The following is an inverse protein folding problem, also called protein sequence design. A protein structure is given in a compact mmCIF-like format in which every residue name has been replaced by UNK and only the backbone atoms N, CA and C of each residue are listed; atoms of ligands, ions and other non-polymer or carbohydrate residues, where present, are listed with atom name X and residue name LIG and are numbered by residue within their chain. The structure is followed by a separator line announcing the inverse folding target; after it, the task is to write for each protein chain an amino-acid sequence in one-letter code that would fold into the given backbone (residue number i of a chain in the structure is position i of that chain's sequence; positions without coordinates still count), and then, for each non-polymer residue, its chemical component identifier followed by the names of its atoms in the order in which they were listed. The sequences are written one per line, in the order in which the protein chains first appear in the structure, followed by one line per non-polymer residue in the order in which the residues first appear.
data_IF_875844122465
#
_entry.id   IF_875844122465
#
_cell.length_a   1.000
_cell.length_b   1.000
_cell.length_c   1.000
_cell.angle_alpha   90.00
_cell.angle_beta   90.00
_cell.angle_gamma   90.00
#
_symmetry.space_group_name_H-M   'P 1'
#
loop_
_entity.id
_entity.type
_entity.pdbx_description
1 polymer ?
#
# COMPACT_ATOMS: atom_id res chain seq x y z
N UNK A 1 3.92 -4.96 22.44
CA UNK A 1 3.28 -6.20 23.31
C UNK A 1 4.58 -7.11 23.69
N UNK A 2 3.61 -7.89 24.57
CA UNK A 2 4.72 -9.38 24.56
C UNK A 2 3.69 -10.24 23.67
N UNK A 3 4.52 -10.94 22.72
CA UNK A 3 3.66 -11.42 21.93
C UNK A 3 4.13 -13.04 22.01
N UNK A 4 5.09 -12.88 22.67
CA UNK A 4 5.51 -14.74 23.47
C UNK A 4 4.74 -15.51 24.44
N UNK A 5 4.04 -16.62 23.54
CA UNK A 5 3.23 -17.80 23.93
C UNK A 5 1.94 -17.33 23.92
N UNK A 6 1.93 -16.41 22.65
CA UNK A 6 0.50 -16.09 22.05
C UNK A 6 0.28 -16.29 21.01
N UNK A 7 -1.34 -16.72 20.66
CA UNK A 7 -1.47 -17.42 19.79
C UNK A 7 -2.21 -16.48 18.31
N UNK A 8 -1.83 -16.68 17.24
CA UNK A 8 -1.73 -15.58 16.18
C UNK A 8 -2.49 -15.91 15.14
N UNK A 9 -3.40 -15.47 14.47
CA UNK A 9 -3.85 -16.43 13.18
C UNK A 9 -3.74 -15.04 12.07
N UNK A 10 -3.14 -15.03 11.25
CA UNK A 10 -2.87 -14.16 9.90
C UNK A 10 -3.59 -14.78 8.54
N UNK A 11 -4.66 -14.12 8.36
CA UNK A 11 -5.37 -14.54 7.22
C UNK A 11 -4.58 -13.38 5.77
N UNK A 12 -4.65 -14.10 4.67
CA UNK A 12 -3.18 -14.10 3.99
C UNK A 12 -1.95 -13.95 4.32
N UNK A 13 -1.29 -14.80 4.95
CA UNK A 13 0.25 -15.15 5.41
C UNK A 13 1.06 -15.06 4.42
N UNK A 14 0.60 -15.53 3.05
CA UNK A 14 1.55 -16.24 2.07
C UNK A 14 1.87 -14.51 1.00
N UNK A 15 0.88 -13.85 1.50
CA UNK A 15 1.25 -12.88 1.07
C UNK A 15 2.25 -11.49 1.14
N UNK A 16 2.37 -9.97 0.59
CA UNK A 16 3.69 -9.49 1.45
C UNK A 16 4.21 -9.15 2.36
N UNK A 17 3.06 -8.77 3.33
CA UNK A 17 3.06 -8.31 4.82
C UNK A 17 3.03 -9.55 5.22
N UNK A 18 1.73 -10.49 4.85
CA UNK A 18 1.55 -11.45 6.12
C UNK A 18 2.80 -12.28 6.20
N UNK A 19 3.42 -12.83 5.11
CA UNK A 19 4.82 -13.28 5.23
C UNK A 19 5.98 -12.89 6.08
N UNK A 20 5.75 -11.39 6.18
CA UNK A 20 7.24 -11.02 7.02
C UNK A 20 6.37 -10.42 8.02
N UNK A 21 5.14 -10.77 8.66
CA UNK A 21 4.52 -10.34 9.60
C UNK A 21 5.06 -11.47 10.26
N UNK A 22 4.60 -13.18 9.52
CA UNK A 22 4.53 -14.29 10.29
C UNK A 22 6.25 -14.41 10.98
N UNK A 23 7.28 -13.89 9.90
CA UNK A 23 8.65 -13.79 10.61
C UNK A 23 8.64 -12.73 11.60
N UNK A 24 8.28 -11.52 11.88
CA UNK A 24 8.40 -11.12 13.34
C UNK A 24 7.60 -11.34 14.41
N UNK A 25 6.78 -11.98 14.11
CA UNK A 25 5.66 -13.10 15.29
C UNK A 25 6.71 -14.35 15.66
N UNK A 26 7.36 -14.92 14.88
CA UNK A 26 8.09 -15.79 15.11
C UNK A 26 9.13 -15.39 16.05
N UNK A 27 9.80 -14.59 15.54
CA UNK A 27 10.87 -13.91 16.24
C UNK A 27 10.90 -13.26 17.71
N UNK A 28 9.95 -13.20 17.86
CA UNK A 28 9.25 -12.51 19.47
C UNK A 28 8.46 -13.78 19.77
N UNK A 29 8.48 -15.17 19.52
CA UNK A 29 7.92 -16.40 20.45
C UNK A 29 6.43 -16.49 20.31
N UNK A 30 5.73 -16.11 19.97
CA UNK A 30 4.39 -16.32 19.60
C UNK A 30 4.11 -17.53 18.48
N UNK A 31 2.77 -18.25 18.79
CA UNK A 31 2.67 -19.30 17.52
C UNK A 31 1.47 -18.52 16.51
N UNK A 32 1.96 -18.90 15.58
CA UNK A 32 1.48 -18.26 14.08
C UNK A 32 1.24 -19.31 13.50
N UNK A 33 -0.21 -19.20 13.12
CA UNK A 33 -1.73 -19.60 12.51
C UNK A 33 -1.71 -18.79 11.39
N UNK A 34 -1.32 -19.56 9.90
CA UNK A 34 -1.62 -19.12 8.82
C UNK A 34 -2.95 -20.12 8.11
N UNK A 35 -3.51 -18.84 7.54
CA UNK A 35 -4.86 -19.44 6.65
C UNK A 35 -4.35 -18.88 5.35
N UNK A 36 -4.38 -19.75 4.68
CA UNK A 36 -3.95 -20.59 3.25
C UNK A 36 -5.03 -21.04 1.96
N UNK A 37 -5.19 -20.82 1.00
CA UNK A 37 -5.91 -21.91 0.12
C UNK A 37 -5.36 -23.32 -0.18
N UNK A 38 -6.13 -24.24 -0.21
CA UNK A 38 -5.21 -25.65 -0.59
C UNK A 38 -4.42 -25.42 -1.77
N UNK A 39 -3.28 -26.01 -1.52
CA UNK A 39 -2.03 -26.45 -2.83
C UNK A 39 -2.00 -27.44 -3.21
N UNK A 40 -2.35 -28.12 -4.35
CA UNK A 40 -2.41 -29.44 -4.57
C UNK A 40 -0.68 -29.83 -4.61
N UNK A 41 -0.20 -29.28 -5.19
CA UNK A 41 1.27 -29.06 -5.07
C UNK A 41 2.56 -29.52 -3.60
N UNK A 42 1.69 -28.93 -2.81
CA UNK A 42 2.55 -29.47 -1.43
C UNK A 42 3.82 -27.99 -1.14
N UNK A 43 4.18 -27.37 -1.81
CA UNK A 43 4.75 -26.51 -1.89
C UNK A 43 5.01 -24.91 -0.91
N UNK A 44 5.64 -24.84 -0.44
CA UNK A 44 5.61 -24.16 0.73
C UNK A 44 5.38 -22.70 -0.21
N UNK A 45 4.66 -21.42 0.04
CA UNK A 45 4.50 -20.37 -0.66
C UNK A 45 5.71 -19.79 -0.51
N UNK A 46 6.10 -19.15 -1.84
CA UNK A 46 7.32 -18.34 -2.35
C UNK A 46 8.05 -17.27 -1.18
N UNK A 47 7.23 -16.34 -0.49
CA UNK A 47 7.42 -15.60 0.53
C UNK A 47 7.83 -15.86 1.82
N UNK A 48 6.83 -17.20 2.04
CA UNK A 48 7.28 -17.92 4.01
C UNK A 48 8.75 -18.33 3.60
N UNK A 49 8.81 -18.88 2.91
CA UNK A 49 10.05 -19.66 1.97
C UNK A 49 11.29 -18.46 1.94
N UNK A 50 11.02 -17.53 1.80
CA UNK A 50 11.95 -16.36 1.14
C UNK A 50 12.22 -15.92 2.60
N UNK A 51 10.93 -16.09 3.44
CA UNK A 51 11.41 -15.49 5.09
C UNK A 51 12.00 -16.47 6.23
N UNK A 52 12.10 -17.62 5.79
CA UNK A 52 12.59 -18.86 6.33
C UNK A 52 12.01 -19.24 7.52
N UNK A 53 10.44 -19.21 7.16
CA UNK A 53 9.73 -19.23 8.29
C UNK A 53 8.72 -20.27 8.31
N UNK A 54 8.71 -21.34 7.38
CA UNK A 54 7.72 -22.21 6.84
C UNK A 54 8.02 -23.16 7.89
N UNK A 55 8.84 -23.51 8.74
CA UNK A 55 8.56 -24.97 9.48
C UNK A 55 8.12 -24.56 10.82
N UNK A 56 8.28 -23.06 11.18
CA UNK A 56 8.28 -22.73 12.50
C UNK A 56 6.43 -22.14 12.50
N UNK A 57 6.05 -22.23 11.18
CA UNK A 57 4.36 -21.52 11.16
C UNK A 57 3.64 -22.79 10.81
N UNK A 58 2.35 -22.90 11.42
CA UNK A 58 1.42 -23.48 11.02
C UNK A 58 0.17 -23.25 10.29
N UNK A 59 0.41 -24.25 9.09
CA UNK A 59 -0.60 -23.45 7.76
C UNK A 59 -2.09 -24.41 7.94
N UNK A 60 -2.70 -23.56 7.88
CA UNK A 60 -4.40 -24.26 8.07
C UNK A 60 -5.00 -23.57 6.77
N UNK A 61 -5.64 -24.78 6.13
CA UNK A 61 -6.50 -24.47 4.75
C UNK A 61 -7.76 -24.32 5.04
N UNK A 62 -8.04 -23.41 4.27
CA UNK A 62 -9.19 -22.51 4.28
C UNK A 62 -8.50 -21.81 3.25
N UNK A 63 -10.42 -20.93 2.86
CA UNK A 63 -10.99 -19.88 1.97
C UNK A 63 -11.58 -19.00 2.94
N UNK A 64 -11.45 -17.47 2.31
CA UNK A 64 -12.28 -16.59 2.84
C UNK A 64 -13.82 -16.84 2.75
N UNK A 65 -14.15 -17.35 1.33
CA UNK A 65 -15.25 -17.49 0.74
C UNK A 65 -15.74 -18.57 1.38
N UNK A 66 -15.21 -19.39 2.25
CA UNK A 66 -15.74 -20.58 2.49
C UNK A 66 -15.91 -20.07 4.43
N UNK A 67 -17.29 -20.41 5.18
CA UNK A 67 -17.16 -20.21 6.59
C UNK A 67 -16.93 -21.04 7.21
N UNK A 68 -16.95 -22.36 6.87
CA UNK A 68 -16.71 -23.69 7.41
C UNK A 68 -15.37 -24.29 7.92
N UNK A 69 -14.42 -23.46 7.11
CA UNK A 69 -12.95 -23.58 6.52
C UNK A 69 -12.36 -22.34 7.88
N UNK A 70 -12.73 -21.26 7.82
CA UNK A 70 -12.22 -20.48 8.52
C UNK A 70 -13.28 -20.65 10.20
N UNK A 71 -13.83 -21.75 10.76
CA UNK A 71 -14.22 -22.10 12.10
C UNK A 71 -13.91 -23.58 12.25
N UNK A 72 -13.15 -24.09 11.42
CA UNK A 72 -12.23 -24.82 11.70
C UNK A 72 -11.05 -24.32 12.09
N UNK A 73 -10.61 -23.43 11.13
CA UNK A 73 -9.41 -22.98 11.57
C UNK A 73 -8.83 -21.79 12.50
N UNK A 74 -10.02 -21.35 13.28
CA UNK A 74 -10.40 -20.54 14.69
C UNK A 74 -10.55 -21.91 15.29
N UNK A 75 -10.90 -22.91 15.38
CA UNK A 75 -11.38 -24.28 16.63
C UNK A 75 -9.50 -24.52 16.72
N UNK A 76 -8.97 -24.59 15.67
CA UNK A 76 -7.57 -25.19 15.64
C UNK A 76 -6.52 -24.47 16.13
N UNK A 77 -6.70 -22.80 16.15
CA UNK A 77 -5.95 -21.81 16.51
C UNK A 77 -6.35 -20.86 17.61
N UNK A 78 -7.20 -21.21 18.26
CA UNK A 78 -7.39 -20.87 19.37
C UNK A 78 -6.99 -19.12 19.52
N UNK A 79 -7.09 -18.11 18.44
CA UNK A 79 -6.28 -17.34 18.58
C UNK A 79 -6.59 -16.20 19.32
N UNK A 80 -5.95 -15.41 20.18
CA UNK A 80 -5.54 -13.99 20.90
C UNK A 80 -5.91 -13.35 19.86
N UNK A 81 -5.50 -13.39 18.52
CA UNK A 81 -5.22 -12.03 18.02
C UNK A 81 -5.12 -12.44 16.81
N UNK A 82 -5.93 -11.81 15.38
CA UNK A 82 -6.35 -11.64 13.98
C UNK A 82 -5.99 -10.97 13.52
N UNK A 83 -5.07 -10.87 12.53
CA UNK A 83 -4.29 -9.84 11.69
C UNK A 83 -5.13 -10.62 10.26
N UNK A 84 -6.08 -10.36 10.22
CA UNK A 84 -7.08 -9.82 8.63
C UNK A 84 -6.25 -9.15 7.52
N UNK A 85 -5.39 -9.62 6.57
CA UNK A 85 -4.68 -9.47 5.57
C UNK A 85 -5.02 -9.87 4.47
N UNK A 86 -5.72 -10.88 4.79
CA UNK A 86 -6.54 -11.84 3.45
C UNK A 86 -7.13 -11.08 2.37
N UNK A 87 -6.82 -10.86 1.05
CA UNK A 87 -7.73 -9.68 -0.10
C UNK A 87 -6.87 -10.30 -1.22
N UNK A 88 -7.81 -10.03 -1.98
CA UNK A 88 -7.42 -9.00 -3.76
C UNK A 88 -6.86 -7.73 -3.54
N UNK A 89 -5.99 -7.50 -3.58
CA UNK A 89 -5.11 -6.32 -3.22
C UNK A 89 -4.82 -5.30 -4.05
N UNK A 90 -4.93 -5.89 -5.58
CA UNK A 90 -4.60 -5.68 -6.85
C UNK A 90 -5.34 -4.70 -7.27
N UNK A 91 -5.47 -3.12 -7.34
CA UNK A 91 -6.02 -2.34 -7.91
C UNK A 91 -7.04 -2.63 -9.59
N UNK A 92 -5.79 -2.92 -10.19
CA UNK A 92 -6.34 -2.79 -11.80
C UNK A 92 -6.94 -4.39 -11.90
N UNK A 93 -6.76 -4.90 -10.79
CA UNK A 93 -7.42 -6.78 -10.99
C UNK A 93 -8.67 -6.60 -10.88
N UNK A 94 -9.06 -5.69 -10.04
CA UNK A 94 -10.41 -5.10 -9.26
C UNK A 94 -11.50 -4.29 -10.46
N UNK A 95 -10.78 -3.67 -11.35
CA UNK A 95 -11.74 -3.30 -12.62
C UNK A 95 -12.07 -4.26 -13.69
N UNK A 96 -10.80 -5.17 -13.65
CA UNK A 96 -11.23 -6.69 -14.55
C UNK A 96 -11.95 -7.40 -13.79
N UNK A 97 -11.90 -7.82 -12.60
CA UNK A 97 -12.45 -8.92 -11.66
C UNK A 97 -13.49 -8.24 -10.63
N UNK A 98 -14.31 -7.58 -10.89
CA UNK A 98 -14.77 -6.63 -9.40
C UNK A 98 -15.71 -8.06 -8.68
N UNK A 99 -16.05 -9.09 -9.03
CA UNK A 99 -16.82 -9.82 -8.64
C UNK A 99 -16.06 -11.04 -7.61
N UNK A 100 -14.80 -11.29 -8.35
CA UNK A 100 -14.00 -11.92 -7.48
C UNK A 100 -13.18 -11.11 -6.58
N UNK A 101 -12.75 -9.69 -6.65
CA UNK A 101 -12.67 -8.72 -5.52
C UNK A 101 -13.65 -8.50 -4.13
N UNK A 102 -15.16 -8.78 -4.49
CA UNK A 102 -16.31 -8.75 -3.69
C UNK A 102 -16.35 -9.92 -2.98
N UNK A 103 -16.37 -11.23 -3.81
CA UNK A 103 -16.27 -12.28 -2.72
C UNK A 103 -14.98 -12.91 -2.06
N UNK A 104 -13.60 -12.11 -2.46
CA UNK A 104 -12.82 -12.53 -1.45
C UNK A 104 -12.67 -11.36 -0.14
N UNK A 105 -12.52 -9.82 -0.41
CA UNK A 105 -13.07 -8.56 0.48
C UNK A 105 -14.03 -8.69 1.11
N UNK A 106 -14.97 -8.74 0.54
CA UNK A 106 -16.24 -8.43 1.18
C UNK A 106 -16.77 -9.53 1.82
N UNK A 107 -17.42 -10.82 1.15
CA UNK A 107 -17.91 -11.76 1.86
C UNK A 107 -16.55 -12.49 2.52
N UNK A 108 -15.67 -12.40 2.40
CA UNK A 108 -14.29 -13.33 3.41
C UNK A 108 -14.40 -12.64 4.13
N UNK A 109 -14.51 -11.16 4.56
CA UNK A 109 -14.60 -10.11 5.84
C UNK A 109 -15.59 -10.80 6.36
N UNK A 110 -16.92 -11.32 5.51
CA UNK A 110 -18.46 -11.14 6.53
C UNK A 110 -18.54 -12.94 7.16
N UNK A 111 -17.47 -13.34 6.30
CA UNK A 111 -17.68 -14.80 6.84
C UNK A 111 -16.38 -15.15 8.23
N UNK A 112 -15.55 -13.89 8.20
CA UNK A 112 -14.67 -14.49 9.20
C UNK A 112 -14.80 -13.41 10.80
N UNK A 113 -15.53 -12.69 10.73
CA UNK A 113 -16.60 -11.84 11.29
C UNK A 113 -17.60 -13.14 11.99
N UNK A 114 -18.28 -13.70 11.28
CA UNK A 114 -19.46 -14.36 11.67
C UNK A 114 -19.04 -15.76 11.94
N UNK A 115 -17.84 -16.41 11.97
CA UNK A 115 -17.20 -17.34 12.19
C UNK A 115 -16.77 -17.32 13.66
N UNK A 116 -16.30 -16.04 13.64
CA UNK A 116 -15.72 -15.40 15.52
C UNK A 116 -17.24 -15.57 16.43
N UNK A 117 -18.34 -15.22 15.48
CA UNK A 117 -19.34 -14.64 16.67
C UNK A 117 -19.93 -16.19 16.58
N UNK A 118 -20.10 -17.05 15.91
CA UNK A 118 -20.59 -18.17 15.78
C UNK A 118 -19.94 -19.29 16.69
N UNK A 119 -18.35 -19.31 16.77
CA UNK A 119 -17.65 -19.68 17.21
C UNK A 119 -17.45 -19.86 18.72
N UNK A 120 -17.77 -18.57 19.27
CA UNK A 120 -18.00 -17.34 20.61
C UNK A 120 -16.29 -17.64 20.84
N UNK A 121 -15.27 -17.39 19.76
CA UNK A 121 -14.17 -17.32 20.10
C UNK A 121 -13.82 -15.56 20.30
N UNK A 122 -13.08 -14.81 20.99
CA UNK A 122 -13.07 -13.74 21.49
C UNK A 122 -11.45 -12.58 21.16
N UNK A 123 -10.83 -13.12 20.14
CA UNK A 123 -9.90 -12.08 19.50
C UNK A 123 -9.97 -10.93 19.30
N UNK A 124 -8.84 -10.20 19.60
CA UNK A 124 -8.45 -9.05 19.01
C UNK A 124 -8.11 -8.97 17.60
N UNK A 125 -9.11 -8.78 16.90
CA UNK A 125 -8.82 -8.51 15.09
C UNK A 125 -8.63 -7.28 14.82
N UNK A 126 -7.65 -7.05 13.90
CA UNK A 126 -6.97 -6.31 13.28
C UNK A 126 -7.22 -6.03 12.20
N UNK A 127 -7.76 -5.40 11.31
CA UNK A 127 -8.64 -5.21 9.99
C UNK A 127 -7.36 -4.49 8.95
N UNK A 128 -6.80 -4.94 7.88
CA UNK A 128 -6.48 -4.41 6.83
C UNK A 128 -6.98 -3.42 6.27
N UNK A 129 -7.36 -2.30 6.17
CA UNK A 129 -8.41 -1.35 5.55
C UNK A 129 -6.79 -0.57 4.70
N UNK A 130 -7.61 0.63 3.52
CA UNK A 130 -6.47 1.37 2.78
C UNK A 130 -7.15 2.31 2.77
N UNK A 131 -5.96 3.18 2.75
CA UNK A 131 -6.14 4.61 2.12
C UNK A 131 -7.11 4.94 1.36
N UNK A 132 -7.05 4.15 -0.09
CA UNK A 132 -7.63 4.20 -1.03
C UNK A 132 -9.28 4.34 -0.83
N UNK A 133 -9.50 4.14 0.61
CA UNK A 133 -11.21 4.19 1.04
C UNK A 133 -11.18 5.52 0.61
N UNK A 134 -10.29 6.74 1.02
CA UNK A 134 -10.49 8.21 1.01
C UNK A 134 -10.75 8.64 -0.24
N UNK A 135 -9.93 7.45 -1.74
CA UNK A 135 -10.28 7.89 -3.18
C UNK A 135 -9.82 9.08 -3.52
N UNK A 136 -11.07 10.10 -3.93
CA UNK A 136 -11.32 11.24 -4.86
C UNK A 136 -11.18 12.60 -3.87
N UNK A 137 -10.09 12.75 -2.83
CA UNK A 137 -9.78 13.55 -2.15
C UNK A 137 -9.45 14.93 -2.59
N UNK A 138 -9.60 15.65 -2.24
CA UNK A 138 -9.57 17.01 -3.11
C UNK A 138 -8.58 18.00 -2.59
N UNK A 139 -7.58 18.41 -3.60
CA UNK A 139 -6.48 19.35 -2.80
C UNK A 139 -6.46 20.75 -3.38
N UNK A 140 -7.25 21.06 -4.24
CA UNK A 140 -6.97 22.15 -4.79
C UNK A 140 -8.82 22.76 -5.12
N UNK A 141 -9.48 23.99 -5.29
CA UNK A 141 -10.53 24.48 -6.48
C UNK A 141 -10.40 24.26 -7.65
N UNK A 142 -9.10 23.75 -8.63
CA UNK A 142 -8.73 23.40 -9.91
C UNK A 142 -9.15 22.21 -9.65
N UNK A 143 -9.07 21.53 -8.87
CA UNK A 143 -9.45 19.65 -8.78
C UNK A 143 -10.38 19.23 -8.75
N UNK A 144 -11.17 20.05 -7.72
CA UNK A 144 -12.69 20.06 -7.38
C UNK A 144 -13.36 20.21 -8.72
N UNK A 145 -13.16 21.45 -9.13
CA UNK A 145 -14.14 21.61 -10.79
C UNK A 145 -13.62 20.31 -11.55
N UNK A 146 -11.94 19.97 -12.19
CA UNK A 146 -11.67 19.67 -13.45
C UNK A 146 -12.48 18.11 -12.37
N UNK A 147 -12.77 17.41 -11.42
CA UNK A 147 -13.55 16.56 -10.75
C UNK A 147 -15.01 16.22 -10.65
N UNK A 148 -15.54 17.62 -10.58
CA UNK A 148 -17.05 17.90 -10.97
C UNK A 148 -17.44 17.77 -12.66
N UNK A 149 -16.92 18.48 -13.60
CA UNK A 149 -16.28 18.02 -14.61
C UNK A 149 -16.40 16.74 -15.48
N UNK A 150 -15.97 16.20 -15.15
CA UNK A 150 -15.04 14.98 -15.28
C UNK A 150 -16.25 13.44 -15.31
N UNK A 151 -16.38 13.60 -13.83
CA UNK A 151 -17.63 12.78 -12.94
C UNK A 151 -18.82 13.52 -12.94
N UNK A 152 -19.49 14.45 -12.83
CA UNK A 152 -20.74 15.12 -12.64
C UNK A 152 -21.06 15.64 -11.42
N UNK A 153 -20.01 14.55 -10.61
CA UNK A 153 -20.27 15.12 -9.39
C UNK A 153 -19.55 14.71 -8.35
N UNK A 154 -19.07 15.53 -6.89
CA UNK A 154 -18.35 15.31 -6.19
C UNK A 154 -18.94 14.56 -4.71
N UNK A 155 -19.53 13.74 -4.11
CA UNK A 155 -20.08 13.09 -3.58
C UNK A 155 -19.41 12.08 -2.05
N UNK A 156 -19.33 12.60 -0.65
CA UNK A 156 -19.85 13.95 -0.29
C UNK A 156 -18.71 15.01 -0.50
N UNK A 157 -19.86 15.99 -0.71
CA UNK A 157 -18.97 17.16 -0.95
C UNK A 157 -17.80 17.55 -0.16
N UNK A 158 -16.59 18.56 -0.21
CA UNK A 158 -15.69 18.63 0.14
C UNK A 158 -15.96 19.65 1.42
N UNK A 159 -16.02 19.65 3.04
CA UNK A 159 -15.95 20.77 3.65
C UNK A 159 -15.35 22.15 3.94
N UNK A 160 -14.17 20.97 3.68
CA UNK A 160 -13.06 22.11 3.23
C UNK A 160 -11.87 21.87 2.23
N UNK A 161 -11.31 23.08 1.18
CA UNK A 161 -10.21 22.30 0.56
C UNK A 161 -9.21 23.14 0.89
N UNK A 162 -7.92 22.38 1.21
CA UNK A 162 -7.60 21.28 0.94
C UNK A 162 -8.53 20.30 1.44
N UNK A 163 -8.06 18.91 1.58
CA UNK A 163 -8.93 18.06 2.80
C UNK A 163 -7.38 17.26 2.87
N UNK A 164 -6.44 17.72 2.82
CA UNK A 164 -4.86 17.66 2.94
C UNK A 164 -4.31 17.81 4.52
N UNK A 165 -3.52 17.52 5.40
CA UNK A 165 -3.38 15.91 5.07
C UNK A 165 -4.88 15.03 5.38
N UNK A 166 -4.70 13.48 4.81
CA UNK A 166 -6.07 13.05 5.34
C UNK A 166 -6.05 12.62 6.55
N UNK A 167 -7.15 12.58 7.30
CA UNK A 167 -7.62 12.35 8.63
C UNK A 167 -8.65 11.37 8.19
N UNK A 168 -8.92 11.12 9.94
CA UNK A 168 -9.83 9.85 9.88
C UNK A 168 -11.40 9.68 9.87
N UNK A 169 -11.44 11.28 9.72
CA UNK A 169 -12.86 11.84 9.65
C UNK A 169 -13.04 12.46 8.06
N UNK A 170 -12.26 12.46 7.22
CA UNK A 170 -11.99 13.01 5.65
C UNK A 170 -13.39 11.96 5.09
N UNK A 171 -14.12 12.27 4.25
CA UNK A 171 -14.82 11.65 3.39
C UNK A 171 -14.18 10.35 2.70
N UNK A 172 -15.06 9.10 2.60
CA UNK A 172 -14.49 8.01 1.68
C UNK A 172 -15.51 8.25 0.69
N UNK A 173 -14.94 8.33 -0.55
CA UNK A 173 -15.29 8.29 -2.40
C UNK A 173 -14.18 6.98 -2.87
N UNK A 174 -14.26 5.62 -2.84
CA UNK A 174 -13.65 5.48 -3.38
C UNK A 174 -13.96 5.30 -5.00
N UNK A 175 -12.72 4.97 -5.48
CA UNK A 175 -12.35 4.86 -6.68
C UNK A 175 -12.40 3.93 -7.60
N UNK A 176 -12.61 2.89 -7.11
CA UNK A 176 -12.12 1.42 -7.48
C UNK A 176 -13.25 0.51 -6.88
N UNK A 177 -13.26 -0.73 -7.28
CA UNK A 177 -14.15 -2.00 -6.71
C UNK A 177 -13.00 -2.32 -5.84
N UNK A 178 -11.99 -2.44 -5.42
CA UNK A 178 -10.90 -2.91 -4.52
C UNK A 178 -11.29 -1.59 -3.44
N UNK A 179 -11.47 -0.16 -3.67
CA UNK A 179 -11.63 0.58 -2.59
C UNK A 179 -12.92 0.43 -1.97
N UNK A 180 -13.95 0.74 -2.63
CA UNK A 180 -15.63 0.31 -2.28
C UNK A 180 -15.40 -1.31 -0.97
N UNK A 181 -14.60 -1.88 -1.76
CA UNK A 181 -14.97 -3.76 -0.94
C UNK A 181 -14.09 -3.44 0.27
N UNK A 182 -13.10 -2.53 0.47
CA UNK A 182 -12.43 -2.53 1.70
C UNK A 182 -13.37 -1.31 2.53
N UNK A 183 -13.79 -0.35 2.22
CA UNK A 183 -14.57 0.33 2.91
C UNK A 183 -16.03 -0.58 3.24
N UNK A 184 -16.29 -1.25 2.83
CA UNK A 184 -17.24 -2.24 3.11
C UNK A 184 -16.96 -2.85 4.35
N UNK A 185 -15.77 -3.71 4.21
CA UNK A 185 -15.05 -4.16 5.72
C UNK A 185 -14.71 -3.09 6.85
N UNK A 186 -14.09 -1.88 6.38
CA UNK A 186 -13.94 -0.89 7.47
C UNK A 186 -15.56 -1.11 8.06
N UNK A 187 -16.69 -0.69 7.48
CA UNK A 187 -17.82 -0.32 8.07
C UNK A 187 -18.25 -1.84 8.58
N UNK A 188 -17.96 -2.74 8.24
CA UNK A 188 -18.42 -3.93 9.05
C UNK A 188 -17.76 -4.55 10.39
N UNK A 189 -16.33 -4.32 10.05
CA UNK A 189 -15.81 -4.49 11.72
C UNK A 189 -15.99 -4.02 12.39
N UNK A 190 -16.39 -1.90 12.21
CA UNK A 190 -17.28 -1.86 13.62
C UNK A 190 -18.44 -1.83 13.76
N UNK A 191 -19.23 -2.52 12.53
CA UNK A 191 -20.58 -2.50 13.13
C UNK A 191 -20.54 -4.18 14.19
N UNK A 192 -19.74 -5.05 13.39
CA UNK A 192 -19.35 -6.27 14.45
C UNK A 192 -19.02 -5.54 16.10
N UNK A 193 -18.21 -5.06 16.11
CA UNK A 193 -17.87 -4.63 17.58
C UNK A 193 -19.39 -3.77 18.17
N UNK A 194 -20.07 -3.05 17.61
CA UNK A 194 -21.08 -2.25 18.06
C UNK A 194 -22.48 -3.48 18.39
N UNK A 195 -22.14 -4.48 17.76
CA UNK A 195 -23.93 -5.06 17.65
C UNK A 195 -23.66 -6.11 17.91
N UNK A 196 -22.01 -7.00 18.25
CA UNK A 196 -21.87 -8.12 18.74
C UNK A 196 -20.67 -8.08 19.89
N UNK A 197 -19.83 -7.44 19.69
CA UNK A 197 -18.99 -6.83 21.23
C UNK A 197 -17.89 -7.75 20.08
N UNK A 198 -17.41 -7.66 18.79
CA UNK A 198 -16.31 -8.37 18.09
C UNK A 198 -15.24 -7.64 18.30
N UNK A 199 -14.20 -7.91 19.15
CA UNK A 199 -12.94 -7.03 19.43
C UNK A 199 -11.92 -6.35 17.88
N UNK A 200 -13.11 -5.64 17.00
CA UNK A 200 -12.46 -5.10 15.98
C UNK A 200 -11.50 -3.31 15.95
N UNK A 201 -10.46 -3.46 15.10
CA UNK A 201 -9.80 -2.34 15.11
C UNK A 201 -8.94 -2.42 13.57
N UNK A 202 -9.61 -1.37 12.91
CA UNK A 202 -9.20 -0.79 11.34
C UNK A 202 -7.90 -0.35 11.60
N UNK A 203 -7.44 -0.87 10.60
CA UNK A 203 -6.16 0.47 9.81
C UNK A 203 -6.35 0.95 8.58
N UNK A 204 -6.74 1.71 8.00
CA UNK A 204 -6.56 2.57 7.04
C UNK A 204 -5.00 2.41 6.63
N UNK A 205 -4.05 1.46 5.99
CA UNK A 205 -2.97 1.84 5.78
C UNK A 205 -2.55 2.37 4.55
N UNK A 206 -1.68 3.22 4.29
CA UNK A 206 -1.26 3.99 2.85
C UNK A 206 -0.17 2.96 2.64
N UNK A 207 0.40 3.75 1.65
CA UNK A 207 0.85 2.71 0.81
C UNK A 207 1.92 2.22 1.05
N UNK A 208 2.15 1.18 1.39
CA UNK A 208 3.52 0.46 2.09
C UNK A 208 4.10 -0.56 1.07
N UNK A 209 5.59 -0.06 0.91
CA UNK A 209 6.36 -1.11 0.04
C UNK A 209 7.70 -1.42 0.93
N UNK A 210 8.69 -1.97 0.12
CA UNK A 210 9.86 -2.97 0.72
C UNK A 210 10.17 -4.23 -0.17
N UNK A 211 11.61 -4.50 -0.15
CA UNK A 211 12.11 -5.90 -0.31
C UNK A 211 10.51 -7.10 -0.64
N UNK A 212 10.18 -7.49 -2.01
CA UNK A 212 9.86 -8.53 -2.22
C UNK A 212 8.10 -7.87 -2.35
N UNK A 213 8.02 -6.67 -2.44
CA UNK A 213 6.51 -5.71 -2.92
C UNK A 213 6.36 -6.68 -4.04
N UNK A 214 5.43 -7.19 -4.44
CA UNK A 214 4.69 -7.59 -5.72
C UNK A 214 5.37 -6.61 -6.68
N UNK A 215 5.63 -7.71 -7.97
CA UNK A 215 6.72 -6.95 -9.30
C UNK A 215 5.00 -6.16 -10.21
N UNK A 216 3.98 -6.20 -9.67
CA UNK A 216 2.65 -5.21 -10.43
C UNK A 216 2.26 -3.89 -9.89
N UNK A 217 3.05 -3.66 -8.44
CA UNK A 217 2.75 -2.87 -8.02
C UNK A 217 4.06 -1.60 -8.02
N UNK A 218 3.53 0.01 -8.49
CA UNK A 218 4.11 0.97 -9.06
C UNK A 218 5.73 0.89 -8.68
N UNK A 219 5.86 0.67 -7.61
CA UNK A 219 7.51 0.76 -6.70
C UNK A 219 8.36 -0.23 -7.28
N UNK A 220 7.90 -0.98 -7.56
CA UNK A 220 8.26 -2.53 -7.93
C UNK A 220 8.62 -2.27 -8.72
N UNK A 221 7.58 -2.05 -9.69
CA UNK A 221 7.88 -1.88 -11.63
C UNK A 221 9.13 -0.78 -11.36
N UNK A 222 8.69 0.29 -11.09
CA UNK A 222 9.99 1.41 -11.26
C UNK A 222 11.47 1.13 -10.67
N UNK A 223 11.90 0.48 -9.36
CA UNK A 223 13.04 -0.30 -9.30
C UNK A 223 13.53 -1.36 -9.86
N UNK A 224 12.39 -2.19 -10.36
CA UNK A 224 12.90 -3.07 -10.92
C UNK A 224 13.37 -2.93 -12.18
N UNK A 225 12.77 -1.92 -12.76
CA UNK A 225 13.35 -1.36 -14.18
C UNK A 225 14.22 -0.50 -14.13
N UNK A 226 14.48 0.46 -13.26
CA UNK A 226 16.36 1.05 -13.07
C UNK A 226 17.36 -0.14 -12.85
N UNK A 227 16.90 -1.46 -11.83
CA UNK A 227 18.07 -2.46 -11.95
C UNK A 227 18.17 -3.02 -13.48
N UNK A 228 16.78 -3.85 -13.95
CA UNK A 228 17.39 -3.93 -15.73
C UNK A 228 18.17 -2.81 -16.54
N UNK A 229 18.00 -1.57 -16.18
CA UNK A 229 19.20 -0.50 -16.64
C UNK A 229 20.77 -0.93 -16.49
N UNK A 230 20.53 -0.69 -14.95
CA UNK A 230 21.50 -0.63 -14.74
C UNK A 230 22.69 -2.24 -15.09
N UNK A 231 21.61 -3.08 -15.16
CA UNK A 231 22.38 -4.89 -15.51
C UNK A 231 22.79 -4.59 -17.27
N UNK A 232 22.08 -3.71 -17.72
CA UNK A 232 22.08 -3.57 -19.09
C UNK A 232 21.59 -4.46 -20.34
N UNK A 233 19.94 -5.00 -18.94
CA UNK A 233 19.27 -5.52 -19.68
C UNK A 233 17.68 -4.85 -20.23
N UNK A 234 17.92 -3.49 -20.45
CA UNK A 234 16.51 -2.49 -20.40
C UNK A 234 17.07 -1.08 -21.22
N UNK A 235 16.69 -0.55 -22.03
CA UNK A 235 17.41 0.81 -22.44
C UNK A 235 16.52 1.68 -22.08
N UNK A 236 15.18 1.48 -21.45
CA UNK A 236 14.27 2.22 -20.52
C UNK A 236 13.82 2.09 -19.71
N UNK A 237 13.06 2.81 -19.13
CA UNK A 237 11.58 2.47 -18.13
C UNK A 237 9.81 2.82 -18.87
N UNK A 238 9.51 2.30 -18.84
CA UNK A 238 8.04 2.37 -19.13
C UNK A 238 7.08 2.69 -17.78
N UNK A 239 6.26 3.50 -17.52
CA UNK A 239 5.42 4.12 -16.41
C UNK A 239 3.81 4.56 -17.36
N UNK A 240 3.22 4.42 -16.05
CA UNK A 240 1.47 4.96 -16.46
C UNK A 240 1.55 6.65 -15.87
N UNK A 241 0.80 6.84 -15.16
CA UNK A 241 0.68 8.00 -14.22
C UNK A 241 1.71 8.26 -13.42
N UNK A 242 2.79 9.67 -13.62
CA UNK A 242 3.61 10.06 -12.88
C UNK A 242 3.12 10.57 -12.31
N UNK A 243 1.83 11.50 -12.50
CA UNK A 243 1.60 12.84 -11.29
C UNK A 243 1.10 12.35 -10.07
N UNK A 244 0.44 10.59 -9.94
CA UNK A 244 0.17 10.48 -8.73
C UNK A 244 1.35 10.72 -7.69
N UNK A 245 0.73 10.88 -6.22
CA UNK A 245 1.45 11.43 -5.05
C UNK A 245 0.82 10.50 -4.51
N UNK A 246 1.76 9.17 -3.70
CA UNK A 246 1.47 8.47 -2.80
C UNK A 246 2.47 8.61 -1.60
N UNK A 247 1.77 8.35 -0.54
CA UNK A 247 2.36 8.49 1.36
C UNK A 247 2.65 6.91 0.87
N UNK A 248 4.01 6.40 0.65
CA UNK A 248 5.09 5.42 1.01
C UNK A 248 5.57 5.38 2.67
N UNK A 249 5.27 4.03 2.95
CA UNK A 249 5.71 3.87 4.09
C UNK A 249 6.95 2.56 3.89
N UNK A 250 7.48 2.05 4.83
CA UNK A 250 8.32 0.97 4.91
C UNK A 250 7.24 0.13 5.41
N UNK A 251 7.67 -1.37 4.65
CA UNK A 251 6.57 -2.11 5.47
C UNK A 251 6.40 -2.75 7.14
N UNK A 252 7.66 -2.29 7.18
CA UNK A 252 8.07 -3.13 8.50
C UNK A 252 7.15 -1.74 9.87
N UNK A 253 7.79 -0.27 9.51
CA UNK A 253 6.95 0.23 10.27
C UNK A 253 5.26 0.16 10.38
N UNK A 254 4.60 -0.13 9.00
CA UNK A 254 3.53 -0.84 8.94
C UNK A 254 3.21 -1.82 9.45
N UNK A 255 4.00 -2.88 9.66
CA UNK A 255 4.02 -4.07 11.04
C UNK A 255 4.04 -3.48 12.40
N UNK A 256 4.72 -2.68 12.97
CA UNK A 256 5.00 -2.10 13.99
C UNK A 256 3.65 -1.52 14.28
N UNK A 257 2.74 -0.78 13.39
CA UNK A 257 1.54 -0.32 13.71
C UNK A 257 0.91 -1.53 13.71
N UNK A 258 0.66 -2.40 13.09
CA UNK A 258 -0.64 -3.60 13.10
C UNK A 258 -0.41 -4.06 14.78
N UNK A 259 0.96 -4.32 15.25
CA UNK A 259 1.07 -4.84 16.23
C UNK A 259 0.75 -3.78 17.34
N UNK A 260 1.16 -2.64 17.65
CA UNK A 260 0.50 -1.79 17.83
C UNK A 260 -1.14 -1.23 18.10
N UNK A 261 -1.61 -1.43 17.40
CA UNK A 261 -3.05 -1.02 17.02
C UNK A 261 -3.57 -2.51 17.89
N UNK A 262 -3.49 -3.56 17.78
CA UNK A 262 -3.11 -5.23 18.38
C UNK A 262 -3.28 -5.31 20.18
N UNK A 263 -2.54 -4.08 20.65
CA UNK A 263 -2.10 -3.93 21.67
C UNK A 263 -2.99 -2.80 22.62
N UNK A 264 -2.91 -1.65 21.39
CA UNK A 264 -3.81 -0.02 21.91
C UNK A 264 -4.46 0.42 21.76
N UNK A 265 -4.85 -0.32 20.17
CA UNK A 265 -6.11 0.53 19.33
C UNK A 265 -7.20 -0.15 19.99
N UNK A 266 -7.75 1.10 20.12
CA UNK A 266 -9.20 1.20 20.42
C UNK A 266 -10.24 0.36 19.89
N UNK A 267 -11.23 -0.54 20.40
CA UNK A 267 -12.23 -1.43 19.81
C UNK A 267 -12.77 -0.85 19.21
N UNK A 268 -13.51 -1.09 18.03
CA UNK A 268 -14.76 -0.26 16.80
C UNK A 268 -13.94 1.25 16.57
N UNK A 269 -12.83 1.30 16.40
CA UNK A 269 -12.36 2.82 16.03
C UNK A 269 -11.07 2.05 14.46
N UNK A 270 -11.18 3.64 14.30
CA UNK A 270 -10.22 3.43 12.78
C UNK A 270 -8.63 4.39 13.18
N UNK A 271 -7.54 3.97 12.18
CA UNK A 271 -6.33 4.40 12.23
C UNK A 271 -5.58 4.15 11.14
N UNK A 272 -5.69 6.04 10.41
CA UNK A 272 -4.67 6.01 9.62
C UNK A 272 -3.25 5.49 9.97
N UNK A 273 -2.47 4.80 9.28
CA UNK A 273 -0.96 4.35 9.19
C UNK A 273 -0.29 5.14 7.79
N UNK A 274 0.44 5.91 8.03
CA UNK A 274 1.60 6.19 6.97
C UNK A 274 2.83 6.91 7.61
N UNK A 275 3.71 7.62 6.41
CA UNK A 275 4.42 8.26 6.94
C UNK A 275 4.54 10.09 6.92
N UNK A 276 3.45 10.18 7.22
CA UNK A 276 3.29 12.08 7.02
C UNK A 276 3.98 12.46 5.90
N UNK A 277 4.43 11.71 4.85
CA UNK A 277 4.95 12.38 3.55
C UNK A 277 4.25 11.87 2.74
N UNK A 278 4.37 12.43 1.34
CA UNK A 278 3.39 12.26 -0.13
C UNK A 278 4.97 12.62 -1.46
N UNK A 279 5.28 11.60 -2.12
CA UNK A 279 5.83 11.74 -3.29
C UNK A 279 5.18 11.47 -4.83
N UNK A 280 5.27 12.13 -5.93
CA UNK A 280 4.98 11.80 -7.35
C UNK A 280 5.67 10.46 -7.08
N UNK A 281 5.01 9.86 -8.29
CA UNK A 281 5.43 8.29 -9.25
C UNK A 281 6.48 9.18 -10.17
N UNK A 282 6.60 9.57 -10.54
CA UNK A 282 8.25 10.49 -11.18
C UNK A 282 8.95 10.70 -10.07
N UNK A 283 9.16 11.56 -8.94
CA UNK A 283 10.22 11.54 -7.90
C UNK A 283 10.82 10.74 -7.42
N UNK A 284 9.50 9.59 -7.48
CA UNK A 284 9.73 8.08 -6.76
C UNK A 284 11.32 7.14 -7.79
N UNK A 285 10.60 7.28 -9.61
CA UNK A 285 11.54 7.35 -10.21
C UNK A 285 12.97 7.52 -10.52
N UNK A 286 12.95 8.83 -10.13
CA UNK A 286 14.36 9.84 -10.52
C UNK A 286 15.02 9.69 -9.37
N UNK A 287 14.69 9.07 -7.69
CA UNK A 287 15.19 8.59 -6.40
C UNK A 287 15.94 7.33 -7.04
N UNK A 288 15.07 6.51 -7.42
CA UNK A 288 15.60 5.15 -7.88
C UNK A 288 16.82 5.03 -9.08
N UNK A 289 16.77 6.23 -9.70
CA UNK A 289 18.12 6.60 -10.81
C UNK A 289 19.19 6.71 -9.97
N UNK A 290 18.67 7.69 -8.75
CA UNK A 290 20.18 8.30 -8.36
C UNK A 290 20.64 6.80 -7.19
N UNK A 291 19.72 6.10 -6.81
CA UNK A 291 20.11 5.50 -5.82
C UNK A 291 20.88 3.95 -6.49
N UNK A 292 20.33 4.02 -7.61
CA UNK A 292 20.94 3.00 -8.61
C UNK A 292 22.88 3.88 -9.58
N UNK A 293 22.78 4.93 -8.81
CA UNK A 293 24.38 5.55 -8.99
C UNK A 293 24.08 6.46 -10.82
N UNK A 294 22.89 7.01 -10.90
CA UNK A 294 22.34 7.71 -11.83
C UNK A 294 22.02 9.18 -11.36
N UNK A 295 23.34 9.75 -11.00
CA UNK A 295 22.92 11.32 -10.47
C UNK A 295 21.85 12.24 -11.47
N UNK A 296 20.73 12.56 -11.03
CA UNK A 296 19.73 13.21 -12.05
C UNK A 296 19.96 14.78 -12.34
N UNK A 297 20.50 15.46 -13.01
CA UNK A 297 20.25 16.73 -13.51
C UNK A 297 19.99 17.61 -13.91
N UNK A 298 18.92 16.94 -15.40
CA UNK A 298 17.55 17.36 -15.61
C UNK A 298 17.07 16.49 -15.91
N UNK A 299 15.62 16.84 -16.10
CA UNK A 299 14.71 16.36 -17.10
C UNK A 299 14.24 17.32 -18.35
N UNK A 300 13.80 16.36 -19.30
CA UNK A 300 12.94 17.24 -20.38
C UNK A 300 11.79 16.24 -20.80
N UNK A 301 10.70 16.44 -20.95
CA UNK A 301 10.07 15.58 -22.27
C UNK A 301 10.35 15.44 -23.65
N UNK A 302 9.41 14.82 -23.99
CA UNK A 302 10.17 13.83 -25.51
C UNK A 302 9.29 14.36 -26.31
N UNK A 303 8.27 15.15 -25.88
CA UNK A 303 7.50 16.19 -26.92
C UNK A 303 7.51 17.30 -26.17
N UNK A 304 7.11 18.63 -26.37
CA UNK A 304 7.01 19.90 -25.61
C UNK A 304 8.04 20.49 -25.16
N UNK A 305 8.02 21.66 -24.32
CA UNK A 305 9.01 22.05 -23.51
C UNK A 305 9.26 22.11 -22.06
N UNK A 306 8.74 21.26 -21.50
CA UNK A 306 8.42 21.43 -20.13
C UNK A 306 10.25 20.27 -19.55
N UNK A 307 11.29 21.36 -19.04
CA UNK A 307 12.28 21.16 -18.54
C UNK A 307 12.46 21.46 -17.12
N UNK A 308 13.23 20.86 -16.17
CA UNK A 308 13.38 21.07 -14.70
C UNK A 308 15.13 20.21 -14.40
N UNK A 309 15.49 21.69 -14.30
CA UNK A 309 16.97 21.48 -13.53
C UNK A 309 17.11 20.93 -12.16
N UNK A 310 17.63 19.89 -11.72
CA UNK A 310 17.83 19.56 -10.85
C UNK A 310 16.64 19.20 -9.71
N UNK A 311 16.17 18.05 -10.52
CA UNK A 311 14.71 18.13 -9.98
C UNK A 311 14.24 16.97 -8.40
N UNK A 312 15.49 16.36 -8.54
CA UNK A 312 15.75 15.57 -7.17
C UNK A 312 15.80 16.41 -6.21
N UNK A 313 16.10 17.96 -6.67
CA UNK A 313 17.02 18.52 -5.27
C UNK A 313 15.61 18.88 -4.12
N UNK A 314 16.44 19.39 -2.94
CA UNK A 314 15.25 18.86 -1.79
C UNK A 314 14.45 20.19 -2.02
N UNK A 315 12.97 19.88 -1.69
CA UNK A 315 11.61 21.14 -1.52
C UNK A 315 11.48 21.94 -0.40
N UNK A 316 12.05 22.65 0.63
CA UNK A 316 11.68 22.76 2.29
C UNK A 316 10.03 23.94 1.80
N UNK A 317 10.01 23.95 1.17
CA UNK A 317 8.35 24.73 1.46
C UNK A 317 7.26 24.12 2.06
N UNK A 318 6.68 24.64 2.56
CA UNK A 318 5.53 24.08 3.20
C UNK A 318 4.33 24.02 1.88
N UNK A 319 3.69 23.03 2.16
CA UNK A 319 2.56 22.31 1.25
C UNK A 319 1.04 21.92 2.36
N UNK A 320 0.27 22.23 1.82
CA UNK A 320 -1.12 21.51 2.67
C UNK A 320 -1.02 21.94 4.16
N UNK A 321 -0.50 23.06 4.50
CA UNK A 321 0.38 23.20 5.96
C UNK A 321 1.04 22.11 6.81
N UNK A 322 1.76 21.32 6.09
CA UNK A 322 2.57 20.40 6.22
C UNK A 322 4.26 20.71 5.80
N UNK A 323 5.37 20.75 6.71
CA UNK A 323 6.47 20.19 5.84
C UNK A 323 7.26 19.08 6.26
N UNK A 324 7.16 18.19 4.60
CA UNK A 324 7.79 17.16 4.62
C UNK A 324 8.43 16.66 3.66
N UNK A 325 9.29 15.51 3.53
CA UNK A 325 10.55 15.75 2.71
C UNK A 325 9.79 15.18 1.01
N UNK A 326 10.00 15.63 0.31
CA UNK A 326 9.60 16.11 -0.88
C UNK A 326 10.96 16.59 -2.18
N UNK A 327 10.70 16.45 -3.23
CA UNK A 327 11.66 17.28 -4.23
C UNK A 327 11.08 18.34 -4.75
N UNK A 328 12.05 18.96 -5.66
CA UNK A 328 11.74 20.30 -6.43
C UNK A 328 10.88 19.65 -7.20
N UNK A 329 10.89 18.44 -8.04
CA UNK A 329 9.04 17.94 -9.12
C UNK A 329 8.59 17.96 -8.34
N UNK A 330 8.72 17.57 -7.13
CA UNK A 330 7.22 17.44 -6.01
C UNK A 330 6.11 18.58 -5.65
N UNK A 331 7.32 19.55 -5.27
CA UNK A 331 6.84 20.83 -4.82
C UNK A 331 6.16 21.61 -6.63
N UNK A 332 6.87 21.51 -7.37
CA UNK A 332 6.44 22.18 -8.83
C UNK A 332 4.87 21.08 -9.10
N UNK A 333 4.84 20.06 -9.27
CA UNK A 333 3.66 19.35 -9.35
C UNK A 333 2.71 19.62 -8.55
N UNK A 334 2.88 20.03 -6.80
CA UNK A 334 1.83 20.52 -5.62
C UNK A 334 1.13 21.58 -6.07
N UNK A 335 1.73 22.35 -6.47
CA UNK A 335 1.75 23.87 -7.12
C UNK A 335 1.29 24.20 -8.38
N UNK A 336 0.86 23.25 -9.26
CA UNK A 336 0.10 23.03 -9.86
C UNK A 336 1.14 24.01 -11.36
N UNK A 337 2.77 24.18 -10.61
CA UNK A 337 3.56 24.67 -11.84
C UNK A 337 4.33 23.75 -12.91
N UNK A 338 3.86 22.25 -12.87
CA UNK A 338 4.00 21.22 -13.73
C UNK A 338 2.86 20.42 -13.32
N UNK A 339 2.58 19.54 -14.73
CA UNK A 339 2.03 18.14 -15.06
C UNK A 339 2.19 17.78 -16.53
N UNK A 340 2.37 16.45 -16.35
CA UNK A 340 2.63 15.78 -17.43
C UNK A 340 1.57 14.80 -17.45
N UNK A 341 1.09 15.10 -19.25
CA UNK A 341 0.43 14.58 -19.95
C UNK A 341 0.89 13.41 -21.24
N UNK A 342 0.06 12.64 -21.40
CA UNK A 342 0.15 11.65 -22.44
C UNK A 342 0.90 12.08 -24.03
N UNK A 343 -0.14 13.56 -24.01
CA UNK A 343 1.03 13.64 -24.81
C UNK A 343 2.35 14.41 -25.17
N UNK A 344 3.09 14.48 -23.79
CA UNK A 344 4.67 14.54 -23.50
C UNK A 344 5.11 13.19 -24.27
N UNK A 345 5.04 12.17 -24.01
CA UNK A 345 5.08 10.84 -24.52
C UNK A 345 5.76 10.20 -23.86
N UNK A 346 6.35 10.85 -22.47
CA UNK A 346 7.77 10.52 -21.68
C UNK A 346 8.61 11.62 -21.03
N UNK A 347 9.43 11.44 -20.12
CA UNK A 347 10.84 12.31 -19.96
C UNK A 347 12.40 11.57 -20.48
N UNK A 348 12.75 12.14 -20.78
CA UNK A 348 14.47 12.09 -20.90
C UNK A 348 15.16 12.95 -19.83
N UNK A 349 15.50 11.86 -18.57
CA UNK A 349 16.26 12.15 -17.72
C UNK A 349 17.96 12.41 -18.08
N UNK A 350 18.72 13.21 -17.79
CA UNK A 350 20.20 13.57 -18.06
C UNK A 350 20.66 13.39 -16.75
N UNK A 351 22.00 12.20 -17.00
CA UNK A 351 22.92 12.03 -16.10
C UNK A 351 24.24 12.17 -16.62
N UNK A 352 24.45 13.20 -15.97
CA UNK A 352 26.43 13.16 -16.90
C UNK A 352 26.26 13.12 -18.12
N UNK A 353 27.14 11.96 -18.91
CA UNK A 353 27.22 11.74 -20.17
C UNK A 353 25.99 11.01 -20.74
N UNK A 354 25.13 10.43 -19.36
CA UNK A 354 23.74 9.41 -19.75
C UNK A 354 22.76 9.79 -20.08
N UNK A 355 21.91 9.37 -21.39
CA UNK A 355 20.37 9.77 -20.89
C UNK A 355 19.42 8.35 -21.03
N UNK A 356 18.55 8.69 -19.87
CA UNK A 356 17.98 7.93 -19.79
C UNK A 356 16.22 7.92 -19.98
N UNK A 357 15.37 7.21 -20.71
CA UNK A 357 14.45 7.63 -21.27
C UNK A 357 13.24 6.82 -20.33
N UNK A 358 12.20 7.72 -19.85
CA UNK A 358 11.06 7.30 -19.03
C UNK A 358 10.36 7.53 -19.93
N UNK A 359 8.71 6.73 -20.75
CA UNK A 359 7.85 6.51 -22.01
C UNK A 359 6.85 6.39 -20.48
N UNK A 360 5.65 7.51 -20.76
CA UNK A 360 4.72 6.90 -20.41
C UNK A 360 3.57 6.05 -21.39
N UNK A 361 3.06 5.00 -20.75
CA UNK A 361 2.53 4.05 -21.22
C UNK A 361 1.11 4.52 -20.92
N UNK A 362 0.27 4.38 -22.13
CA UNK A 362 -1.24 5.19 -22.19
C UNK A 362 -2.19 3.85 -21.38
N UNK A 363 -1.91 2.57 -21.60
CA UNK A 363 -2.02 0.94 -21.33
C UNK A 363 -2.17 1.00 -19.56
N UNK A 364 -1.16 2.03 -19.26
CA UNK A 364 -1.47 1.53 -17.74
C UNK A 364 -1.95 3.04 -16.96
N UNK A 365 -2.37 3.39 -17.41
CA UNK A 365 -3.75 4.50 -16.87
C UNK A 365 -4.29 4.38 -16.61
N UNK A 366 -5.47 4.65 -15.04
CA UNK A 366 -6.40 3.71 -14.38
C UNK A 366 -7.57 4.17 -15.04
N UNK A 367 -8.70 3.70 -15.20
CA UNK A 367 -10.23 4.45 -15.21
C UNK A 367 -10.37 5.38 -14.32
N UNK A 368 -10.20 5.43 -13.50
CA UNK A 368 -10.30 6.44 -12.42
C UNK A 368 -9.38 6.34 -11.75
N UNK A 369 -8.34 7.52 -11.31
CA UNK A 369 -7.17 7.84 -10.55
C UNK A 369 -7.28 8.50 -9.20
N UNK A 370 -6.78 8.37 -8.35
CA UNK A 370 -6.74 8.71 -6.84
C UNK A 370 -5.29 9.98 -7.15
N UNK A 371 -5.85 11.10 -7.52
CA UNK A 371 -4.29 11.86 -7.19
C UNK A 371 -3.40 12.19 -6.42
N UNK A 372 -3.60 11.83 -5.06
CA UNK A 372 -2.70 12.35 -3.97
C UNK A 372 -3.38 11.51 -2.68
N UNK A 373 -2.19 11.01 -2.10
CA UNK A 373 -2.30 10.26 -0.70
C UNK A 373 -1.46 10.98 0.15
N UNK A 374 -1.63 11.62 1.53
CA UNK A 374 -1.42 12.01 2.37
C UNK A 374 -1.70 11.99 3.73
N UNK A 375 -1.34 10.95 4.35
CA UNK A 375 -1.80 10.75 5.31
C UNK A 375 -1.41 12.17 6.52
N UNK A 376 -2.45 12.24 7.60
CA UNK A 376 -2.38 12.58 9.25
C UNK A 376 -2.27 11.10 9.92
N UNK A 377 -1.52 11.48 10.50
CA UNK A 377 -0.86 9.78 11.54
C UNK A 377 -0.83 10.19 13.16
N UNK A 378 -1.50 11.66 13.34
CA UNK A 378 -1.35 12.14 14.66
C UNK A 378 -2.35 11.30 15.19
N UNK A 379 -3.69 10.10 15.32
CA UNK A 379 -4.05 9.44 16.07
C UNK A 379 -3.41 8.36 16.56
N UNK A 380 -2.79 7.42 15.58
CA UNK A 380 -1.90 6.15 15.83
C UNK A 380 -0.64 6.56 16.49
N UNK A 381 -0.10 7.65 16.29
CA UNK A 381 1.23 8.38 16.79
C UNK A 381 0.71 8.82 18.33
N UNK A 382 -0.40 9.32 18.46
CA UNK A 382 -0.76 9.41 20.33
C UNK A 382 -0.80 7.77 21.04
N UNK A 383 -0.86 6.71 20.02
CA UNK A 383 -0.41 5.14 20.79
C UNK A 383 1.25 5.06 20.84
N UNK A 384 1.93 5.81 19.94
CA UNK A 384 3.43 5.82 19.92
C UNK A 384 3.96 4.89 18.82
N UNK A 385 2.55 5.36 17.53
CA UNK A 385 3.56 5.04 16.42
C UNK A 385 4.18 5.91 16.05
N UNK A 386 5.56 5.68 15.01
CA UNK A 386 6.35 6.31 14.36
C UNK A 386 6.91 5.81 13.07
N UNK A 387 6.42 6.16 12.04
CA UNK A 387 7.04 5.64 10.68
C UNK A 387 8.95 5.99 10.89
N UNK A 388 9.50 5.33 10.89
CA UNK A 388 11.16 5.59 11.14
C UNK A 388 12.16 5.29 9.94
N UNK A 389 11.43 4.63 8.83
CA UNK A 389 12.24 4.48 7.72
C UNK A 389 11.53 5.77 6.37
N UNK A 390 13.06 6.28 6.00
CA UNK A 390 12.61 7.50 4.74
C UNK A 390 12.27 6.74 3.73
N UNK A 391 12.22 7.57 2.32
CA UNK A 391 11.97 6.90 1.10
C UNK A 391 13.23 6.40 0.65
N UNK A 392 14.04 6.89 1.07
CA UNK A 392 15.48 6.44 0.51
C UNK A 392 15.40 4.85 0.90
N UNK A 393 15.33 4.71 2.21
CA UNK A 393 15.33 3.01 2.95
C UNK A 393 14.51 1.92 2.32
N UNK A 394 13.46 2.64 1.94
CA UNK A 394 12.08 2.16 0.98
C UNK A 394 13.07 1.52 -0.26
N UNK A 395 13.30 2.86 -1.16
CA UNK A 395 14.38 2.32 -2.57
C UNK A 395 15.58 1.56 -2.62
N UNK A 396 16.39 2.04 -1.49
CA UNK A 396 17.23 0.95 -1.61
C UNK A 396 16.95 -0.41 -0.93
N UNK A 397 16.27 -0.54 0.03
CA UNK A 397 15.70 -2.15 0.22
C UNK A 397 15.01 -2.80 -1.31
N UNK A 398 14.11 -1.76 -1.84
CA UNK A 398 13.44 -2.34 -3.12
C UNK A 398 15.17 -2.55 -4.20
N UNK A 399 15.80 -1.68 -4.25
CA UNK A 399 16.81 -2.31 -5.52
C UNK A 399 17.62 -3.29 -5.05
N UNK A 400 18.48 -3.36 -3.45
CA UNK A 400 19.13 -4.39 -3.18
C UNK A 400 18.29 -5.57 -3.04
N UNK A 401 17.18 -6.01 -3.16
CA UNK A 401 15.87 -7.15 -3.38
C UNK A 401 16.61 -7.89 -4.81
N UNK A 402 16.92 -6.83 -5.80
CA UNK A 402 16.82 -7.11 -7.05
C UNK A 402 18.52 -7.84 -7.42
N UNK A 403 19.48 -7.18 -7.21
CA UNK A 403 20.49 -7.89 -6.95
C UNK A 403 20.98 -9.64 -6.57
N UNK A 404 19.92 -10.28 -6.35
CA UNK A 404 19.63 -11.15 -5.81
C UNK A 404 19.06 -11.89 -7.11
N UNK A 405 19.87 -13.03 -8.03
CA UNK A 405 20.16 -13.40 -9.53
C UNK A 405 17.75 -14.35 -9.22
N UNK A 406 17.84 -15.18 -7.84
CA UNK A 406 16.51 -16.03 -7.91
C UNK A 406 15.44 -14.84 -7.82
N UNK A 407 15.96 -13.86 -7.36
CA UNK A 407 14.95 -12.54 -7.42
C UNK A 407 14.23 -12.13 -8.88
N UNK A 408 15.29 -11.61 -9.53
CA UNK A 408 15.36 -11.85 -10.88
C UNK A 408 14.45 -12.66 -12.05
N UNK A 409 14.89 -13.34 -11.37
CA UNK A 409 14.48 -14.78 -12.37
C UNK A 409 12.56 -14.72 -12.47
N UNK A 410 11.96 -13.84 -11.66
CA UNK A 410 10.45 -13.59 -11.87
C UNK A 410 9.91 -12.61 -12.68
N UNK A 411 10.86 -12.24 -13.56
CA UNK A 411 10.60 -10.92 -14.30
C UNK A 411 10.09 -11.72 -15.36
N UNK A 412 10.55 -12.87 -15.91
CA UNK A 412 10.03 -13.61 -17.30
C UNK A 412 8.33 -13.61 -17.02
#
# INVERSE_FOLDING_TARGET
MKLKDKSVLITGISGFVGSKMARRLVDEGAEVYGLQRRRADGVLPHNLKRQGVGSQVKLLEGDLEEISSIGAALTESEPDIIFHLGAQSFVPRSFERPLETEAANCQGTANLLEAIRIKEVDPVVVFAGSSEEYGLVISSEDQNRRAQEKYGTVFPEPEEIPELPIKETNPLRPMSPYAASKVYGDYLMRNYFHSYGVKAVVSRAFNHEGAGRGIMFVTSVATSQVMKLKLGEAEKIRIGNVNAFRDWSHVDDIIDGYFLLAEKGRCGDVYNQGSMRTNSVISYILLSLEAAGYPVDSIETFRGEKAVEGPTEPDGSEIFGSKFPKTKIDGMLLRGELEFGAEDGGVLARSGSDRIAIEFDPERFRPAEVPILFSDTGKIAGLGFEAKKSLSDIIEDQLNHYLSETERQGWS
#
